data_IF_943554144645
#
_entry.id   IF_943554144645
#
_cell.length_a   1.000
_cell.length_b   1.000
_cell.length_c   1.000
_cell.angle_alpha   90.00
_cell.angle_beta   90.00
_cell.angle_gamma   90.00
#
_symmetry.space_group_name_H-M   'P 1'
#
loop_
_entity.id
_entity.type
_entity.pdbx_description
1 polymer ?
#
# COMPACT_ATOMS: atom_id res chain seq x y z
N UNK A 1 -1.49 -29.05 27.90
CA UNK A 1 -1.72 -30.27 26.93
C UNK A 1 -2.26 -28.73 25.42
N UNK A 2 -2.39 -28.16 25.14
CA UNK A 2 -2.92 -26.94 23.91
C UNK A 2 -1.55 -26.54 23.09
N UNK A 3 -0.56 -26.12 23.95
CA UNK A 3 0.67 -26.07 23.40
C UNK A 3 1.33 -27.09 22.64
N UNK A 4 1.11 -28.20 22.91
CA UNK A 4 1.56 -29.60 22.71
C UNK A 4 1.06 -30.08 21.00
N UNK A 5 0.07 -29.55 21.08
CA UNK A 5 -1.03 -29.72 20.07
C UNK A 5 -0.80 -28.78 19.21
N UNK A 6 -0.34 -27.58 19.70
CA UNK A 6 -0.11 -26.55 18.39
C UNK A 6 1.47 -26.51 17.62
N UNK A 7 2.30 -27.63 18.84
CA UNK A 7 3.67 -27.77 18.40
C UNK A 7 3.32 -29.09 17.19
N UNK A 8 2.74 -29.95 17.66
CA UNK A 8 2.17 -30.89 16.42
C UNK A 8 1.68 -30.42 15.16
N UNK A 9 0.74 -29.75 15.37
CA UNK A 9 -0.18 -29.30 14.31
C UNK A 9 0.97 -28.22 13.53
N UNK A 10 2.12 -27.40 14.05
CA UNK A 10 3.02 -26.52 13.25
C UNK A 10 3.92 -27.35 12.46
N UNK A 11 4.53 -28.37 13.19
CA UNK A 11 5.30 -29.97 12.41
C UNK A 11 4.65 -30.11 11.50
N UNK A 12 3.39 -30.90 11.64
CA UNK A 12 2.72 -31.50 10.76
C UNK A 12 2.13 -30.75 9.22
N UNK A 13 1.45 -29.88 9.46
CA UNK A 13 0.92 -28.49 8.86
C UNK A 13 1.29 -27.14 8.58
N UNK A 14 2.03 -26.97 8.91
CA UNK A 14 2.58 -25.61 9.19
C UNK A 14 1.65 -24.67 9.68
N UNK A 15 2.46 -23.47 9.25
CA UNK A 15 1.98 -22.02 10.27
C UNK A 15 0.10 -21.70 9.75
N UNK A 16 -0.28 -22.47 8.68
CA UNK A 16 -1.45 -21.93 8.37
C UNK A 16 -2.32 -23.04 9.69
N UNK A 17 -2.17 -24.12 9.33
CA UNK A 17 -3.03 -25.29 10.47
C UNK A 17 -3.11 -24.50 12.04
N UNK A 18 -2.08 -23.93 12.53
CA UNK A 18 -1.70 -23.72 13.71
C UNK A 18 -2.85 -22.24 14.18
N UNK A 19 -2.34 -21.45 12.62
CA UNK A 19 -3.41 -20.33 12.98
C UNK A 19 -4.95 -20.80 13.37
N UNK A 20 -5.16 -20.99 12.25
CA UNK A 20 -6.75 -21.79 12.76
C UNK A 20 -7.16 -23.19 13.44
N UNK A 21 -6.38 -23.81 13.98
CA UNK A 21 -6.98 -24.43 15.03
C UNK A 21 -6.51 -23.82 16.81
N UNK A 22 -5.98 -22.62 16.60
CA UNK A 22 -6.23 -21.74 17.82
C UNK A 22 -7.88 -21.15 17.95
N UNK A 23 -8.36 -20.72 16.60
CA UNK A 23 -9.86 -20.80 16.61
C UNK A 23 -10.98 -21.42 17.41
N UNK A 24 -10.27 -23.23 16.79
CA UNK A 24 -11.02 -24.10 17.05
C UNK A 24 -10.78 -24.47 18.48
N UNK A 25 -9.60 -24.34 19.11
CA UNK A 25 -9.38 -24.78 20.48
C UNK A 25 -9.78 -23.28 21.50
N UNK A 26 -9.87 -22.49 21.13
CA UNK A 26 -10.42 -21.18 22.05
C UNK A 26 -12.08 -21.56 22.26
N UNK A 27 -12.50 -22.01 21.10
CA UNK A 27 -14.39 -22.19 20.73
C UNK A 27 -14.73 -23.26 21.66
N UNK A 28 -13.73 -24.43 21.90
CA UNK A 28 -13.87 -25.90 22.37
C UNK A 28 -13.76 -25.55 24.24
N UNK A 29 -12.92 -24.10 24.60
CA UNK A 29 -13.24 -24.33 26.21
C UNK A 29 -12.69 -23.08 26.46
N UNK A 30 -13.20 -22.53 27.23
CA UNK A 30 -12.90 -20.80 28.27
C UNK A 30 -11.48 -20.96 28.71
N UNK A 31 -11.02 -22.55 29.35
CA UNK A 31 -9.82 -22.53 29.87
C UNK A 31 -8.58 -22.24 28.72
N UNK A 32 -8.64 -22.87 27.67
CA UNK A 32 -7.94 -22.66 26.77
C UNK A 32 -8.00 -21.33 25.75
N UNK A 33 -9.62 -20.79 25.93
CA UNK A 33 -9.84 -19.24 25.30
C UNK A 33 -8.23 -18.55 26.31
N UNK A 34 -8.57 -18.58 27.38
CA UNK A 34 -7.74 -17.55 28.32
C UNK A 34 -6.48 -17.78 28.29
N UNK A 35 -5.42 -18.86 28.11
CA UNK A 35 -4.17 -19.24 27.84
C UNK A 35 -3.84 -18.39 26.21
N UNK A 36 -4.67 -18.72 25.61
CA UNK A 36 -4.32 -18.63 24.15
C UNK A 36 -4.53 -16.84 24.08
N UNK A 37 -5.41 -16.28 24.79
CA UNK A 37 -5.62 -14.72 24.86
C UNK A 37 -4.56 -13.98 25.89
N UNK A 38 -4.06 -14.48 26.81
CA UNK A 38 -3.18 -14.19 27.95
C UNK A 38 -2.20 -13.83 26.99
N UNK A 39 -1.31 -12.46 27.65
CA UNK A 39 -0.72 -11.75 27.11
C UNK A 39 1.01 -12.04 27.82
N UNK A 40 2.09 -12.51 26.88
CA UNK A 40 3.02 -13.05 27.66
C UNK A 40 4.86 -12.06 27.49
N UNK A 41 5.47 -11.47 28.08
CA UNK A 41 6.41 -10.39 28.38
C UNK A 41 7.09 -10.99 28.02
N UNK A 42 7.90 -12.46 27.74
CA UNK A 42 8.61 -12.61 27.17
C UNK A 42 8.76 -13.09 25.60
N UNK A 43 7.10 -12.76 24.74
CA UNK A 43 6.46 -12.89 23.61
C UNK A 43 6.59 -11.42 23.13
N UNK A 44 7.33 -10.15 23.64
CA UNK A 44 6.97 -8.44 23.89
C UNK A 44 5.66 -8.08 24.19
N UNK A 45 5.22 -8.93 25.03
CA UNK A 45 3.39 -8.54 25.20
C UNK A 45 2.28 -8.77 24.29
N UNK A 46 2.37 -10.30 23.67
CA UNK A 46 1.49 -10.46 22.80
C UNK A 46 1.01 -11.81 22.98
N UNK A 47 0.21 -12.12 22.68
CA UNK A 47 -0.94 -13.72 23.14
C UNK A 47 -0.23 -14.44 21.75
N UNK A 48 -0.51 -16.05 22.45
CA UNK A 48 0.00 -17.03 21.48
C UNK A 48 -1.13 -17.12 20.44
N UNK A 49 -2.07 -16.56 19.99
CA UNK A 49 -3.04 -16.29 19.18
C UNK A 49 -2.31 -15.42 18.79
N UNK A 50 -2.12 -14.19 18.66
CA UNK A 50 -1.44 -12.95 18.25
C UNK A 50 -0.12 -14.23 17.13
N UNK A 51 0.78 -14.05 18.16
CA UNK A 51 1.51 -14.52 17.61
C UNK A 51 1.82 -15.55 16.50
N UNK A 52 0.85 -16.79 16.17
CA UNK A 52 0.89 -17.56 15.29
C UNK A 52 -0.12 -16.59 13.92
N UNK A 53 -0.98 -16.01 14.59
CA UNK A 53 -1.66 -14.93 13.43
C UNK A 53 -0.67 -14.50 12.66
N UNK A 54 -0.03 -13.81 13.37
CA UNK A 54 1.30 -12.69 12.90
C UNK A 54 2.32 -13.53 11.64
N UNK A 55 2.77 -15.10 12.47
CA UNK A 55 3.77 -15.90 11.95
C UNK A 55 3.11 -16.52 10.40
N UNK A 56 1.73 -16.80 10.40
CA UNK A 56 1.60 -16.85 8.73
C UNK A 56 0.68 -15.93 8.26
N UNK A 57 0.16 -14.47 8.99
CA UNK A 57 0.73 -13.36 8.16
C UNK A 57 1.59 -13.10 7.20
N UNK A 58 3.10 -13.10 7.72
CA UNK A 58 4.32 -13.17 7.38
C UNK A 58 4.20 -14.43 6.13
N UNK A 59 3.83 -15.63 6.25
CA UNK A 59 3.88 -16.46 5.44
C UNK A 59 3.23 -15.46 3.76
N UNK A 60 2.40 -15.87 4.33
CA UNK A 60 0.89 -14.96 3.34
C UNK A 60 1.39 -13.78 2.65
N UNK A 61 2.14 -12.99 3.48
CA UNK A 61 3.08 -11.88 2.84
C UNK A 61 4.48 -11.62 2.06
N UNK A 62 4.72 -12.93 1.87
CA UNK A 62 5.62 -13.43 1.31
C UNK A 62 5.56 -13.81 -0.16
N UNK A 63 4.69 -13.97 -0.43
CA UNK A 63 3.86 -14.97 -1.65
C UNK A 63 3.41 -13.60 -2.87
N UNK A 64 3.60 -13.49 -3.51
CA UNK A 64 3.21 -12.59 -4.65
C UNK A 64 1.28 -12.69 -4.80
N UNK A 65 0.84 -14.28 -4.79
CA UNK A 65 -0.32 -14.62 -5.27
C UNK A 65 -1.51 -14.26 -3.71
N UNK A 66 -0.80 -14.30 -2.13
CA UNK A 66 -1.22 -14.59 -1.34
C UNK A 66 -1.36 -13.15 -0.30
N UNK A 67 -0.54 -12.32 -0.57
CA UNK A 67 -0.11 -11.18 0.17
C UNK A 67 -1.39 -10.53 0.57
N UNK A 68 -2.44 -10.02 -0.29
CA UNK A 68 -3.75 -9.68 -0.69
C UNK A 68 -4.60 -10.02 0.99
N UNK A 69 -4.38 -11.46 1.21
CA UNK A 69 -4.91 -12.12 2.16
C UNK A 69 -4.28 -11.70 3.70
N UNK A 70 -3.16 -11.52 3.94
CA UNK A 70 -2.55 -10.66 4.98
C UNK A 70 -3.40 -10.09 5.77
N UNK A 71 -3.46 -8.85 5.17
CA UNK A 71 -4.35 -7.93 5.99
C UNK A 71 -5.33 -8.47 6.65
N UNK A 72 -5.98 -9.30 6.10
CA UNK A 72 -6.99 -10.34 7.01
C UNK A 72 -6.92 -10.53 8.56
N UNK A 73 -5.23 -10.94 8.95
CA UNK A 73 -4.57 -11.30 9.74
C UNK A 73 -4.04 -10.62 10.36
N UNK A 74 -3.60 -9.49 9.87
CA UNK A 74 -2.95 -8.31 10.65
C UNK A 74 -3.56 -7.43 11.26
N UNK A 75 -4.48 -7.12 10.52
CA UNK A 75 -6.12 -6.28 10.93
C UNK A 75 -6.73 -6.87 12.55
N UNK A 76 -6.59 -8.30 12.50
CA UNK A 76 -7.25 -9.36 13.79
C UNK A 76 -5.67 -9.21 14.78
N UNK A 77 -5.10 -8.87 14.69
CA UNK A 77 -3.84 -8.39 15.74
C UNK A 77 -3.68 -7.49 16.14
N UNK A 78 -3.75 -7.25 18.17
CA UNK A 78 -3.92 -5.57 18.45
C UNK A 78 -2.32 -5.14 18.48
N UNK A 79 -1.57 -6.21 18.68
CA UNK A 79 -0.40 -4.92 19.29
C UNK A 79 0.17 -4.84 18.67
N UNK A 80 0.70 -5.69 17.37
CA UNK A 80 1.77 -5.51 16.03
C UNK A 80 1.31 -5.90 14.86
N UNK A 81 0.10 -6.13 14.63
CA UNK A 81 -0.10 -5.92 13.45
C UNK A 81 -0.57 -4.71 12.18
N UNK A 82 -1.21 -3.92 12.58
CA UNK A 82 -1.19 -2.71 12.18
C UNK A 82 0.45 -2.10 11.55
N UNK A 83 1.15 -1.73 12.52
CA UNK A 83 2.36 -2.07 11.88
C UNK A 83 3.36 -2.99 10.80
N UNK A 84 2.48 -3.58 10.75
CA UNK A 84 3.37 -4.51 9.96
C UNK A 84 2.39 -4.65 9.06
N UNK A 85 1.09 -4.12 8.87
CA UNK A 85 0.26 -3.91 7.66
C UNK A 85 1.11 -2.74 6.83
N UNK A 86 1.02 -1.83 7.39
CA UNK A 86 1.89 -0.66 7.18
C UNK A 86 3.26 -0.74 5.98
N UNK A 87 3.81 -1.52 6.79
CA UNK A 87 5.05 -2.15 6.22
C UNK A 87 4.96 -3.04 5.02
N UNK A 88 3.76 -3.83 5.20
CA UNK A 88 3.35 -4.62 4.09
C UNK A 88 3.48 -3.83 2.76
N UNK A 89 2.09 -2.77 3.29
CA UNK A 89 1.50 -1.68 1.61
C UNK A 89 2.98 -1.42 0.98
N UNK A 90 3.71 -0.71 2.24
CA UNK A 90 4.49 0.38 1.52
C UNK A 90 6.07 -0.30 0.82
N UNK A 91 5.47 -1.73 1.18
CA UNK A 91 6.79 -2.33 0.21
C UNK A 91 6.46 -3.01 -0.77
N UNK A 92 5.39 -2.56 -1.07
CA UNK A 92 4.25 -2.82 -2.92
C UNK A 92 4.74 -2.62 -3.58
N UNK A 93 5.34 -3.67 -4.87
CA UNK A 93 5.85 -2.40 -6.37
C UNK A 93 4.70 -1.80 -7.09
N UNK A 94 5.63 -0.15 -6.77
CA UNK A 94 4.36 1.34 -7.54
C UNK A 94 4.34 1.15 -8.48
N UNK A 95 5.10 0.15 -9.57
CA UNK A 95 5.46 0.69 -11.07
C UNK A 95 4.20 -0.63 -11.86
N UNK A 96 3.59 -0.97 -10.73
CA UNK A 96 1.99 -1.85 -10.94
C UNK A 96 1.51 -1.30 -11.19
N UNK A 97 0.24 -0.33 -11.70
CA UNK A 97 -0.72 0.05 -11.61
C UNK A 97 -2.04 -0.99 -10.70
N UNK A 98 -1.76 -1.64 -11.09
CA UNK A 98 -3.19 -3.11 -10.24
C UNK A 98 -2.83 -3.59 -9.08
N UNK A 99 -1.32 -3.14 -9.04
CA UNK A 99 -1.16 -3.47 -7.68
C UNK A 99 -1.42 -2.26 -6.76
N UNK A 100 -0.30 -1.04 -7.17
CA UNK A 100 -1.01 0.50 -6.23
C UNK A 100 -2.59 0.77 -6.30
N UNK A 101 -3.48 -0.27 -6.84
CA UNK A 101 -4.85 0.85 -6.88
C UNK A 101 -5.07 -0.16 -5.70
N UNK A 102 -4.84 -1.83 -5.48
CA UNK A 102 -5.37 -2.85 -4.63
C UNK A 102 -4.54 -1.94 -3.17
N UNK A 103 -3.64 -1.68 -3.38
CA UNK A 103 -2.80 -1.05 -2.03
C UNK A 103 -3.45 -0.03 -1.42
N UNK A 104 -3.39 0.87 -2.22
CA UNK A 104 -5.11 2.30 -1.78
C UNK A 104 -5.99 1.54 -1.43
N UNK A 105 -6.94 0.81 -2.24
CA UNK A 105 -7.88 0.29 -1.53
C UNK A 105 -7.98 -0.28 0.05
N UNK A 106 -6.90 -1.07 0.28
CA UNK A 106 -6.43 -1.65 1.46
C UNK A 106 -6.34 -0.80 2.49
N UNK A 107 -5.39 0.33 1.86
CA UNK A 107 -5.48 1.57 2.68
C UNK A 107 -6.79 2.38 3.48
N UNK A 108 -7.55 2.29 2.33
CA UNK A 108 -8.82 3.17 2.49
C UNK A 108 -10.00 1.99 3.39
N UNK A 109 -9.76 0.81 3.03
CA UNK A 109 -10.38 -0.19 4.10
C UNK A 109 -9.56 -0.25 5.59
N UNK A 110 -8.84 0.21 5.90
CA UNK A 110 -8.06 0.08 7.00
C UNK A 110 -7.58 1.33 7.82
N UNK A 111 -8.10 2.69 6.70
CA UNK A 111 -7.54 3.87 7.60
C UNK A 111 -6.53 4.33 7.50
N UNK A 112 -5.36 3.85 6.63
CA UNK A 112 -3.83 4.60 6.99
C UNK A 112 -4.03 5.30 5.55
N UNK A 113 -4.31 6.41 5.86
CA UNK A 113 -4.40 7.71 5.55
C UNK A 113 -2.78 8.11 4.79
N UNK A 114 -2.21 8.05 5.69
CA UNK A 114 -0.66 8.56 6.11
C UNK A 114 -0.04 7.42 4.81
N UNK A 115 -0.08 6.29 4.95
CA UNK A 115 0.64 5.35 3.99
C UNK A 115 -0.01 5.36 2.69
N UNK A 116 -1.43 5.42 2.39
CA UNK A 116 -2.15 5.51 1.41
C UNK A 116 -0.98 6.98 0.26
N UNK A 117 -1.17 8.11 1.01
CA UNK A 117 -0.65 9.28 0.83
C UNK A 117 1.00 9.55 0.09
N UNK A 118 1.91 8.58 1.11
CA UNK A 118 3.22 8.66 0.88
C UNK A 118 3.06 7.28 -0.41
N UNK A 119 2.98 6.05 -0.51
CA UNK A 119 3.03 5.38 -1.37
C UNK A 119 2.67 6.09 -3.04
N UNK A 120 1.56 7.05 -2.85
CA UNK A 120 0.86 7.77 -3.97
C UNK A 120 2.05 8.95 -4.53
N UNK A 121 2.52 9.74 -3.25
CA UNK A 121 3.86 10.18 -3.67
C UNK A 121 5.16 9.39 -4.31
N UNK A 122 5.28 8.54 -3.36
CA UNK A 122 6.59 7.78 -4.18
C UNK A 122 6.10 6.89 -5.93
N UNK A 123 4.61 7.01 -6.30
CA UNK A 123 4.29 6.37 -7.05
C UNK A 123 4.21 7.88 -8.37
N UNK A 124 3.89 9.19 -7.85
CA UNK A 124 4.32 10.13 -8.39
C UNK A 124 5.64 10.22 -9.12
N UNK A 125 6.34 10.27 -8.15
CA UNK A 125 8.04 10.66 -8.65
C UNK A 125 8.54 9.47 -9.41
N UNK A 126 8.04 8.16 -8.99
CA UNK A 126 8.55 7.30 -9.77
C UNK A 126 8.49 7.29 -11.34
N UNK A 127 6.66 7.82 -11.42
CA UNK A 127 6.33 7.64 -12.80
C UNK A 127 6.86 8.81 -13.85
N UNK A 128 7.15 9.82 -12.71
CA UNK A 128 7.57 11.29 -13.49
C UNK A 128 8.95 11.15 -13.73
N UNK A 129 9.82 10.14 -13.11
CA UNK A 129 10.86 10.13 -13.73
C UNK A 129 10.90 9.44 -14.79
N UNK A 130 10.34 8.37 -14.98
CA UNK A 130 10.89 7.20 -15.79
C UNK A 130 9.32 8.05 -17.47
N UNK A 131 9.66 9.35 -17.25
CA UNK A 131 8.75 10.02 -18.98
C UNK A 131 7.27 9.18 -18.88
N UNK A 132 6.78 9.26 -17.87
CA UNK A 132 5.01 8.94 -17.85
C UNK A 132 4.98 10.07 -16.56
N UNK A 133 4.83 11.16 -17.08
CA UNK A 133 4.24 12.66 -16.89
C UNK A 133 3.21 12.51 -16.66
N UNK A 134 1.94 12.18 -17.12
CA UNK A 134 0.99 12.40 -17.03
C UNK A 134 0.51 11.38 -15.58
N UNK A 135 0.91 10.15 -15.74
CA UNK A 135 1.00 9.32 -14.56
C UNK A 135 1.33 10.16 -13.08
N UNK A 136 2.50 10.32 -13.24
CA UNK A 136 2.89 11.22 -12.26
C UNK A 136 2.77 12.41 -11.97
N UNK A 137 1.92 13.17 -12.59
CA UNK A 137 1.08 14.80 -11.85
C UNK A 137 -0.21 14.01 -11.22
N UNK A 138 -0.87 13.00 -12.02
CA UNK A 138 -1.78 12.25 -11.85
C UNK A 138 -2.06 11.62 -10.06
N UNK A 139 -0.78 10.62 -9.78
CA UNK A 139 -0.59 10.19 -8.42
C UNK A 139 0.05 11.34 -7.37
N UNK A 140 0.54 12.64 -7.83
CA UNK A 140 0.59 13.54 -7.26
C UNK A 140 -0.40 14.30 -6.46
N UNK A 141 -1.53 14.37 -7.83
CA UNK A 141 -2.37 15.17 -7.32
C UNK A 141 -3.49 14.12 -5.95
N UNK A 142 -3.61 12.76 -7.05
CA UNK A 142 -4.06 12.41 -5.56
C UNK A 142 -3.06 12.01 -4.17
N UNK A 143 -2.40 12.43 -4.43
CA UNK A 143 -1.30 12.85 -3.02
C UNK A 143 -1.40 13.68 -1.68
N UNK A 144 -2.17 14.61 -2.72
CA UNK A 144 -2.47 16.25 -2.30
C UNK A 144 -0.83 16.97 -2.29
N UNK A 145 -0.13 16.37 -2.90
CA UNK A 145 1.30 17.04 -2.88
C UNK A 145 1.80 18.22 -3.60
N UNK A 146 0.75 19.33 -3.40
CA UNK A 146 1.04 20.61 -3.64
C UNK A 146 2.20 21.40 -4.09
N UNK A 147 3.31 20.93 -3.17
CA UNK A 147 4.73 21.00 -3.61
C UNK A 147 5.60 20.84 -4.47
N UNK A 148 5.07 19.51 -4.87
CA UNK A 148 5.87 18.75 -5.87
C UNK A 148 4.98 19.06 -7.38
N UNK A 149 3.89 19.38 -7.01
CA UNK A 149 3.27 19.77 -8.37
C UNK A 149 3.12 21.66 -8.45
N UNK A 150 3.51 21.97 -7.73
CA UNK A 150 3.84 23.74 -8.07
C UNK A 150 4.97 24.12 -8.54
N UNK A 151 6.25 22.49 -8.38
CA UNK A 151 7.90 22.50 -9.22
C UNK A 151 7.39 22.10 -10.42
N UNK A 152 6.63 21.18 -10.64
CA UNK A 152 6.57 20.43 -11.87
C UNK A 152 5.87 21.76 -12.79
N UNK A 153 5.06 22.30 -12.12
CA UNK A 153 4.45 23.33 -13.15
C UNK A 153 5.28 24.77 -13.34
N UNK A 154 6.49 25.19 -12.85
CA UNK A 154 7.39 26.12 -12.90
C UNK A 154 8.16 25.38 -13.69
N UNK A 155 8.63 24.32 -13.71
CA UNK A 155 9.88 23.53 -14.78
C UNK A 155 8.83 23.75 -16.15
N UNK A 156 7.78 23.46 -16.51
CA UNK A 156 6.65 23.30 -17.23
C UNK A 156 6.42 24.78 -18.50
N UNK A 157 6.22 25.96 -17.66
CA UNK A 157 6.21 27.20 -17.88
C UNK A 157 7.49 27.84 -17.82
N UNK A 158 9.01 27.24 -17.37
CA UNK A 158 9.61 27.95 -17.37
C UNK A 158 10.68 27.24 -19.48
N UNK A 159 10.24 26.14 -19.61
CA UNK A 159 10.52 24.92 -20.21
C UNK A 159 9.95 25.72 -22.05
N UNK A 160 8.64 26.04 -21.41
CA UNK A 160 7.49 26.40 -22.44
C UNK A 160 8.13 28.04 -22.69
N UNK A 161 8.76 28.87 -21.94
CA UNK A 161 8.93 30.22 -22.00
C UNK A 161 10.38 30.23 -23.29
N UNK A 162 10.86 29.27 -23.05
CA UNK A 162 12.51 28.88 -23.58
C UNK A 162 12.39 28.52 -24.79
N UNK A 163 11.45 27.88 -25.08
CA UNK A 163 10.55 26.85 -26.94
C UNK A 163 10.10 27.87 -27.58
N UNK A 164 9.78 29.09 -27.06
CA UNK A 164 8.84 30.47 -27.64
C UNK A 164 10.15 31.12 -27.92
N UNK A 165 10.77 31.25 -27.51
CA UNK A 165 12.24 31.91 -27.62
C UNK A 165 12.92 31.42 -29.15
N UNK A 166 12.71 30.23 -29.31
CA UNK A 166 13.52 29.47 -29.95
C UNK A 166 13.28 28.99 -31.03
N UNK A 167 13.12 29.93 -32.58
CA UNK A 167 12.02 29.11 -33.80
C UNK A 167 12.61 27.41 -34.37
N UNK A 168 13.93 26.97 -33.73
CA UNK A 168 14.33 25.70 -34.02
C UNK A 168 13.34 24.82 -33.69
N UNK A 169 12.43 25.29 -32.54
CA UNK A 169 12.30 23.95 -31.65
C UNK A 169 10.66 23.47 -31.91
N UNK A 170 9.72 23.69 -33.07
CA UNK A 170 8.63 23.94 -33.34
C UNK A 170 8.64 22.41 -34.12
N UNK A 171 9.28 21.75 -34.91
CA UNK A 171 9.48 20.40 -35.16
C UNK A 171 9.78 19.32 -34.28
N UNK A 172 10.36 19.50 -32.92
CA UNK A 172 11.15 18.52 -32.49
C UNK A 172 9.96 18.38 -31.43
N UNK A 173 9.11 18.86 -31.16
CA UNK A 173 7.50 18.37 -30.09
C UNK A 173 6.77 17.63 -30.85
N UNK A 174 6.62 17.84 -32.43
CA UNK A 174 5.60 16.28 -32.96
C UNK A 174 5.87 15.28 -32.61
N UNK A 175 7.35 14.53 -32.49
CA UNK A 175 7.68 13.28 -32.54
C UNK A 175 7.43 12.92 -30.94
N UNK A 176 7.47 13.77 -30.47
CA UNK A 176 6.94 13.01 -28.55
C UNK A 176 5.40 13.59 -28.41
N UNK A 177 4.86 12.39 -28.62
CA UNK A 177 3.26 12.77 -28.58
C UNK A 177 2.87 12.81 -27.27
N UNK A 178 2.55 14.38 -26.56
CA UNK A 178 1.97 14.58 -25.55
C UNK A 178 0.58 14.86 -26.40
N UNK A 179 -1.23 13.81 -25.68
CA UNK A 179 -2.10 13.81 -25.51
C UNK A 179 -2.87 15.19 -25.39
N UNK A 180 -2.54 16.45 -26.29
CA UNK A 180 -3.17 17.58 -26.07
C UNK A 180 -4.59 17.45 -25.61
N UNK A 181 -5.26 16.54 -25.63
CA UNK A 181 -6.42 16.65 -25.14
C UNK A 181 -6.81 16.27 -23.97
N UNK A 182 -5.78 15.22 -23.00
CA UNK A 182 -5.63 15.21 -21.60
C UNK A 182 -5.30 16.74 -20.74
N UNK A 183 -4.63 17.55 -21.18
CA UNK A 183 -4.02 18.67 -20.67
C UNK A 183 -5.48 19.98 -20.84
N UNK A 184 -5.98 19.52 -22.03
CA UNK A 184 -7.18 20.32 -21.89
C UNK A 184 -8.24 19.84 -21.39
N UNK A 185 -8.75 19.26 -20.97
CA UNK A 185 -9.30 18.05 -19.85
C UNK A 185 -9.36 18.72 -18.89
N UNK A 186 -7.86 18.49 -18.11
CA UNK A 186 -7.22 18.79 -16.54
C UNK A 186 -7.82 20.58 -16.59
N UNK A 187 -7.54 21.84 -18.49
CA UNK A 187 -8.22 22.88 -17.72
C UNK A 187 -9.20 23.13 -17.61
N UNK A 188 -10.52 22.10 -18.08
CA UNK A 188 -11.78 22.18 -18.17
C UNK A 188 -12.27 21.72 -16.98
N UNK A 189 -11.71 20.82 -16.56
CA UNK A 189 -11.92 19.75 -15.58
C UNK A 189 -11.92 20.91 -14.37
N UNK A 190 -11.11 22.22 -14.29
CA UNK A 190 -11.15 23.10 -13.28
C UNK A 190 -12.39 24.23 -13.23
N UNK A 191 -12.97 24.15 -14.50
CA UNK A 191 -14.05 25.03 -14.83
C UNK A 191 -15.61 24.05 -13.80
N UNK A 192 -15.22 23.28 -13.49
CA UNK A 192 -16.58 22.90 -13.46
C UNK A 192 -16.73 22.47 -11.79
N UNK A 193 -15.55 22.60 -10.82
CA UNK A 193 -15.78 22.52 -9.65
C UNK A 193 -15.37 24.19 -8.66
N UNK A 194 -15.87 25.33 -9.52
CA UNK A 194 -16.36 26.70 -9.08
C UNK A 194 -17.75 27.23 -9.27
N UNK A 195 -18.53 26.04 -8.78
CA UNK A 195 -19.90 26.69 -7.88
C UNK A 195 -20.57 25.75 -7.12
#
# INVERSE_FOLDING_TARGET
MVQVVLAECSRAFGPWMVAHAIELLASGSDQAETLLREEHYNLGGISIEELHRLVYAQVLSSDALTWQIAPIYLTSCIKQGMGLLEILLSKQPVQDVQILLKVIEICRLYELDSVSSNIMKIAGVYHWKHGRKGSGVFWLQQARDEVRLNRIAQQLFDFVGQSISDESFKLKWLETSFDLNFVVEIWHGKQAIGM
#
